data_IF_649104055753
#
_entry.id   IF_649104055753
#
_cell.length_a   1.000
_cell.length_b   1.000
_cell.length_c   1.000
_cell.angle_alpha   90.00
_cell.angle_beta   90.00
_cell.angle_gamma   90.00
#
_symmetry.space_group_name_H-M   'P 1'
#
loop_
_entity.id
_entity.type
_entity.pdbx_description
1 polymer ?
#
# COMPACT_ATOMS: atom_id res chain seq x y z
N UNK A 1 -29.80 -19.51 8.04
CA UNK A 1 -28.49 -20.44 8.64
C UNK A 1 -27.64 -21.21 7.84
N UNK A 2 -27.96 -21.58 6.40
CA UNK A 2 -27.47 -22.38 5.49
C UNK A 2 -27.01 -22.19 4.46
N UNK A 3 -26.31 -20.99 4.35
CA UNK A 3 -25.43 -20.77 3.32
C UNK A 3 -24.15 -20.90 2.60
N UNK A 4 -23.31 -21.24 3.97
CA UNK A 4 -21.75 -21.55 4.35
C UNK A 4 -21.66 -23.08 4.79
N UNK A 5 -22.66 -23.79 4.46
CA UNK A 5 -22.31 -25.19 4.87
C UNK A 5 -21.35 -26.09 4.56
N UNK A 6 -20.30 -25.78 3.32
CA UNK A 6 -19.88 -26.72 2.66
C UNK A 6 -18.59 -26.28 3.04
N UNK A 7 -18.12 -25.23 3.74
CA UNK A 7 -16.96 -24.80 3.78
C UNK A 7 -16.41 -24.79 5.69
N UNK A 8 -15.02 -25.32 6.47
CA UNK A 8 -14.72 -25.12 7.59
C UNK A 8 -14.43 -23.56 7.83
N UNK A 9 -14.54 -23.41 7.43
CA UNK A 9 -13.27 -21.46 7.60
C UNK A 9 -13.62 -20.48 6.07
N UNK A 10 -13.34 -19.29 6.50
CA UNK A 10 -12.94 -18.39 5.35
C UNK A 10 -12.41 -17.63 5.72
N UNK A 11 -11.46 -17.65 4.59
CA UNK A 11 -10.01 -16.02 4.68
C UNK A 11 -10.82 -15.02 3.28
N UNK A 12 -10.68 -13.70 4.21
CA UNK A 12 -11.41 -12.86 3.06
C UNK A 12 -10.40 -11.76 3.03
N UNK A 13 -10.72 -11.89 1.84
CA UNK A 13 -9.05 -10.77 1.08
C UNK A 13 -9.39 -9.73 -0.30
N UNK A 14 -9.36 -8.57 0.01
CA UNK A 14 -9.88 -7.56 -0.83
C UNK A 14 -11.19 -7.50 -1.84
N UNK A 15 -12.22 -7.17 -0.33
CA UNK A 15 -13.53 -7.29 -0.80
C UNK A 15 -14.20 -6.09 -0.21
N UNK A 16 -15.21 -5.72 -1.13
CA UNK A 16 -16.05 -4.70 -0.84
C UNK A 16 -16.58 -5.01 0.51
N UNK A 17 -16.85 -4.47 1.94
CA UNK A 17 -16.98 -4.36 3.05
C UNK A 17 -18.11 -3.93 3.39
N UNK A 18 -18.76 -3.06 2.49
CA UNK A 18 -20.11 -2.27 2.56
C UNK A 18 -21.20 -3.33 1.83
N UNK A 19 -20.51 -5.07 1.01
CA UNK A 19 -21.08 -5.72 0.37
C UNK A 19 -22.08 -6.56 1.56
N UNK A 20 -23.57 -6.40 1.53
CA UNK A 20 -24.57 -6.93 2.38
C UNK A 20 -23.98 -8.44 3.14
N UNK A 21 -23.49 -9.12 2.03
CA UNK A 21 -23.29 -10.62 1.35
C UNK A 21 -22.23 -10.95 2.43
N UNK A 22 -21.08 -10.29 2.52
CA UNK A 22 -19.99 -9.97 3.23
C UNK A 22 -20.32 -9.34 4.96
N UNK A 23 -20.70 -8.83 5.27
CA UNK A 23 -21.31 -8.73 6.46
C UNK A 23 -21.73 -9.63 7.15
N UNK A 24 -22.82 -10.17 6.17
CA UNK A 24 -23.96 -11.63 6.55
C UNK A 24 -22.64 -12.50 7.16
N UNK A 25 -21.63 -12.78 6.00
CA UNK A 25 -20.27 -13.78 6.09
C UNK A 25 -19.92 -13.59 8.01
N UNK A 26 -19.54 -12.24 7.85
CA UNK A 26 -18.75 -11.73 9.51
C UNK A 26 -19.35 -11.80 10.47
N UNK A 27 -20.90 -11.57 10.64
CA UNK A 27 -21.63 -11.96 11.71
C UNK A 27 -21.73 -13.21 11.68
N UNK A 28 -21.40 -14.28 10.99
CA UNK A 28 -21.96 -16.10 11.30
C UNK A 28 -20.78 -16.58 12.12
N UNK A 29 -21.24 -17.59 12.56
CA UNK A 29 -20.67 -18.47 13.39
C UNK A 29 -19.06 -19.19 12.81
N UNK A 30 -19.46 -18.49 11.28
CA UNK A 30 -17.91 -19.46 10.65
C UNK A 30 -16.48 -18.79 11.09
N UNK A 31 -15.37 -20.05 11.37
CA UNK A 31 -13.80 -19.27 11.61
C UNK A 31 -13.86 -18.06 10.69
N UNK A 32 -13.43 -16.97 10.59
CA UNK A 32 -12.99 -16.23 9.73
C UNK A 32 -11.65 -15.43 10.61
N UNK A 33 -10.71 -15.72 9.01
CA UNK A 33 -9.20 -14.54 8.98
C UNK A 33 -9.76 -13.72 7.87
N UNK A 34 -9.65 -12.22 8.34
CA UNK A 34 -9.55 -11.03 7.50
C UNK A 34 -8.00 -10.68 7.16
N UNK A 35 -7.88 -9.98 5.58
CA UNK A 35 -6.44 -9.76 5.55
C UNK A 35 -6.47 -8.68 5.04
N UNK A 36 -5.77 -7.51 5.62
CA UNK A 36 -5.85 -5.83 5.06
C UNK A 36 -6.98 -5.23 6.07
N UNK A 37 -7.60 -5.93 7.21
CA UNK A 37 -8.79 -5.21 7.30
C UNK A 37 -9.03 -6.24 8.91
N UNK A 38 -9.14 -5.13 9.99
CA UNK A 38 -9.83 -5.56 11.41
C UNK A 38 -11.01 -5.32 11.52
N UNK A 39 -11.80 -6.54 11.78
CA UNK A 39 -12.99 -6.45 12.48
C UNK A 39 -13.21 -6.87 13.80
N UNK A 40 -13.79 -6.52 14.52
CA UNK A 40 -14.09 -6.42 15.83
C UNK A 40 -14.42 -7.97 16.16
N UNK A 41 -14.03 -8.68 17.22
CA UNK A 41 -13.92 -10.29 17.18
C UNK A 41 -13.66 -11.03 15.95
N UNK A 42 -13.08 -10.43 15.40
CA UNK A 42 -11.79 -11.85 14.55
C UNK A 42 -10.46 -11.10 14.02
N UNK A 43 -9.90 -12.37 14.04
CA UNK A 43 -8.71 -12.30 13.70
C UNK A 43 -8.24 -12.08 12.35
N UNK A 44 -7.35 -11.08 12.54
CA UNK A 44 -6.71 -10.11 11.30
C UNK A 44 -5.33 -10.29 10.55
N UNK A 45 -4.77 -10.35 9.67
CA UNK A 45 -3.46 -10.41 9.29
C UNK A 45 -2.99 -9.39 8.14
N UNK A 46 -2.42 -8.74 8.38
CA UNK A 46 -2.19 -7.38 7.61
C UNK A 46 -0.83 -6.89 6.94
N UNK A 47 -0.20 -6.37 6.36
CA UNK A 47 1.13 -5.35 6.30
C UNK A 47 1.00 -4.65 7.32
N UNK A 48 2.21 -4.12 7.78
CA UNK A 48 2.62 -2.95 8.41
C UNK A 48 2.63 -1.70 7.58
N UNK A 49 1.55 -1.26 7.35
CA UNK A 49 1.45 -0.11 6.99
C UNK A 49 1.58 0.70 7.10
N UNK A 50 1.85 1.22 8.36
CA UNK A 50 2.66 2.52 9.13
C UNK A 50 4.02 2.30 8.75
N UNK A 51 4.70 1.48 9.12
CA UNK A 51 6.15 1.19 8.68
C UNK A 51 6.65 1.68 7.60
N UNK A 52 5.98 0.59 6.92
CA UNK A 52 6.39 0.91 5.26
C UNK A 52 6.27 2.43 4.32
N UNK A 53 5.10 3.23 4.67
CA UNK A 53 5.15 4.61 4.68
C UNK A 53 6.47 5.23 5.36
N UNK A 54 6.63 5.18 6.17
CA UNK A 54 7.67 5.43 7.37
C UNK A 54 8.72 5.67 6.75
N UNK A 55 9.17 4.02 6.40
CA UNK A 55 10.42 4.14 5.73
C UNK A 55 10.81 4.62 4.35
N UNK A 56 9.83 4.31 3.68
CA UNK A 56 9.69 4.90 2.00
C UNK A 56 9.70 6.70 2.46
N UNK A 57 8.72 7.54 2.93
CA UNK A 57 8.82 8.69 2.95
C UNK A 57 10.26 9.40 3.70
N UNK A 58 10.82 8.17 4.99
CA UNK A 58 12.14 8.73 5.28
C UNK A 58 13.16 8.67 4.75
N UNK A 59 13.29 7.29 3.56
CA UNK A 59 14.24 7.11 2.88
C UNK A 59 14.02 8.19 1.39
N UNK A 60 13.35 8.89 1.62
CA UNK A 60 13.03 9.90 0.23
C UNK A 60 13.23 11.03 0.96
N UNK A 61 12.97 11.58 2.26
CA UNK A 61 13.76 12.23 2.81
C UNK A 61 15.37 12.67 2.72
N UNK A 62 16.00 11.71 3.01
CA UNK A 62 16.92 11.05 3.07
C UNK A 62 17.90 11.75 2.05
N UNK A 63 17.27 11.30 1.08
CA UNK A 63 17.73 11.52 -0.38
C UNK A 63 17.60 13.03 -0.86
N UNK A 64 17.07 13.92 0.25
CA UNK A 64 17.66 15.44 0.03
C UNK A 64 15.60 15.65 -0.65
N UNK A 65 14.63 15.46 -0.77
CA UNK A 65 13.56 15.49 -1.34
C UNK A 65 12.98 16.25 -0.50
N UNK A 66 12.42 17.20 -0.63
CA UNK A 66 11.08 18.26 0.18
C UNK A 66 9.80 18.36 -0.15
N UNK A 67 9.67 18.35 -1.74
CA UNK A 67 8.69 18.61 -2.50
C UNK A 67 7.75 17.22 -3.00
N UNK A 68 7.35 16.38 -1.90
CA UNK A 68 7.22 15.00 -2.30
C UNK A 68 5.35 14.70 -2.45
N UNK A 69 4.78 14.74 -3.55
CA UNK A 69 3.25 14.07 -3.92
C UNK A 69 3.47 12.15 -3.67
N UNK A 70 1.99 12.42 -2.65
CA UNK A 70 1.47 11.05 -2.78
C UNK A 70 0.12 10.91 -3.47
N UNK A 71 0.43 10.11 -4.47
CA UNK A 71 -1.06 9.51 -4.78
C UNK A 71 -1.49 7.99 -4.18
N UNK A 72 -2.46 8.70 -3.25
CA UNK A 72 -3.23 7.37 -2.63
C UNK A 72 -4.49 6.82 -2.94
N UNK A 73 -4.64 5.31 -2.54
CA UNK A 73 -5.42 4.65 -2.85
C UNK A 73 -6.92 4.95 -2.58
N UNK A 74 -7.82 4.47 -2.67
CA UNK A 74 -9.58 4.15 -2.25
C UNK A 74 -9.66 4.44 -1.09
N UNK A 75 -10.73 5.02 -0.25
CA UNK A 75 -10.59 4.88 0.59
C UNK A 75 -10.71 3.13 1.33
N UNK A 76 -10.01 3.08 2.36
CA UNK A 76 -9.75 2.17 2.94
C UNK A 76 -9.33 2.23 4.39
N UNK A 77 -9.09 0.74 5.20
CA UNK A 77 -7.95 0.94 6.23
C UNK A 77 -6.91 1.42 6.08
N UNK A 78 -6.65 0.63 4.95
CA UNK A 78 -4.74 0.42 4.58
C UNK A 78 -4.60 2.17 4.38
N UNK A 79 -5.77 2.58 3.26
CA UNK A 79 -5.10 4.02 2.93
C UNK A 79 -5.04 4.99 4.02
N UNK A 80 -6.18 5.11 5.26
CA UNK A 80 -6.32 5.69 6.22
C UNK A 80 -4.97 5.39 6.90
N UNK A 81 -4.18 3.93 7.28
CA UNK A 81 -3.31 3.81 8.08
C UNK A 81 -1.92 4.48 7.24
N UNK A 82 -1.73 4.49 6.14
CA UNK A 82 -0.67 4.98 4.82
C UNK A 82 -0.87 6.49 5.11
N UNK A 83 -2.21 7.10 4.85
CA UNK A 83 -1.91 8.19 4.92
C UNK A 83 -1.49 9.03 6.06
N UNK A 84 -2.62 8.25 7.25
CA UNK A 84 -1.59 9.02 8.89
C UNK A 84 -0.06 8.65 9.02
N UNK A 85 0.38 8.13 8.62
CA UNK A 85 1.36 7.44 8.57
C UNK A 85 2.47 8.47 7.76
N UNK A 86 2.25 8.67 6.48
CA UNK A 86 2.66 9.92 5.69
C UNK A 86 2.79 11.39 6.92
N UNK A 87 1.65 12.19 7.18
CA UNK A 87 1.10 12.75 7.22
C UNK A 87 2.26 13.73 8.73
N UNK A 88 2.11 12.26 9.56
CA UNK A 88 2.86 11.84 10.94
C UNK A 88 4.35 11.76 10.65
N UNK A 89 4.83 11.41 9.79
CA UNK A 89 6.32 10.89 9.48
C UNK A 89 7.14 12.36 8.83
N UNK A 90 6.56 12.93 7.67
CA UNK A 90 6.20 14.10 7.43
C UNK A 90 6.72 15.25 8.40
N UNK A 91 5.85 15.62 9.37
CA UNK A 91 5.80 16.34 10.81
C UNK A 91 7.06 15.88 11.48
N UNK A 92 7.55 14.64 11.65
CA UNK A 92 8.51 14.46 12.57
C UNK A 92 9.70 14.41 11.63
N UNK A 93 9.67 14.78 10.67
CA UNK A 93 11.42 15.23 9.50
C UNK A 93 10.79 16.76 9.21
N UNK A 94 10.07 17.02 9.68
CA UNK A 94 10.04 18.64 9.55
C UNK A 94 9.74 19.07 7.65
N UNK A 95 9.12 18.44 7.64
CA UNK A 95 8.98 18.73 6.01
C UNK A 95 6.86 19.13 5.57
N UNK A 96 7.66 20.26 5.26
CA UNK A 96 5.93 20.63 4.94
C UNK A 96 5.08 20.15 3.73
N UNK A 97 3.85 19.84 4.06
CA UNK A 97 3.17 18.84 3.11
C UNK A 97 2.59 19.94 2.40
N UNK A 98 2.42 19.89 1.06
CA UNK A 98 1.19 20.60 0.08
C UNK A 98 0.70 19.42 -0.27
N UNK A 99 -0.82 20.13 0.13
CA UNK A 99 -1.81 19.36 0.57
C UNK A 99 -2.23 19.12 -1.63
N UNK A 100 -1.51 20.06 -2.23
CA UNK A 100 -1.92 19.86 -3.80
C UNK A 100 -1.35 18.86 -4.45
N UNK A 101 -0.44 18.23 -3.69
CA UNK A 101 0.35 16.64 -3.90
C UNK A 101 -0.34 15.73 -3.75
N UNK A 102 -1.28 15.53 -2.63
CA UNK A 102 -2.19 14.73 -2.16
C UNK A 102 -3.35 14.53 -2.57
N UNK A 103 -3.08 13.20 -3.92
CA UNK A 103 -4.55 13.11 -5.07
C UNK A 103 -4.84 11.84 -4.33
N UNK A 104 -6.12 11.77 -4.55
CA UNK A 104 -6.85 10.29 -4.37
C UNK A 104 -6.79 10.00 -5.64
N UNK A 105 -6.34 8.69 -5.45
CA UNK A 105 -6.36 7.64 -6.61
C UNK A 105 -7.15 5.92 -6.64
N UNK A 106 -6.40 5.32 -7.25
CA UNK A 106 -7.20 4.30 -6.91
C UNK A 106 -6.03 2.89 -7.21
N UNK A 107 -6.03 1.62 -6.32
CA UNK A 107 -5.15 1.27 -6.95
C UNK A 107 -5.16 -0.23 -7.59
N UNK A 108 -4.32 -0.54 -8.32
CA UNK A 108 -4.10 -1.24 -9.36
C UNK A 108 -4.88 -0.50 -10.45
N UNK A 109 -5.01 0.86 -10.86
CA UNK A 109 -5.12 1.41 -12.12
C UNK A 109 -3.85 2.41 -12.58
N UNK A 110 -3.35 1.66 -13.09
CA UNK A 110 -1.78 2.69 -13.91
C UNK A 110 -2.44 3.24 -14.47
N UNK A 111 -3.56 3.23 -16.15
CA UNK A 111 -4.17 4.64 -16.51
C UNK A 111 -5.07 5.56 -15.42
N UNK A 112 -5.54 5.38 -14.24
CA UNK A 112 -5.80 6.47 -13.58
C UNK A 112 -4.18 7.07 -13.05
N UNK A 113 -3.51 6.75 -13.03
CA UNK A 113 -2.44 6.92 -12.07
C UNK A 113 -1.35 8.06 -13.69
N UNK A 114 -1.65 7.11 -14.62
CA UNK A 114 -0.72 8.27 -15.75
C UNK A 114 -1.31 9.64 -15.69
N UNK A 115 -2.47 9.50 -15.85
CA UNK A 115 -3.40 10.87 -15.52
C UNK A 115 -3.72 11.60 -14.49
N UNK A 116 -3.02 11.38 -12.93
CA UNK A 116 -2.52 11.95 -11.75
C UNK A 116 -1.22 12.05 -11.90
N UNK A 117 -0.37 11.28 -12.80
CA UNK A 117 0.90 11.85 -12.97
C UNK A 117 1.08 13.46 -13.65
N UNK A 118 0.32 13.01 -14.74
CA UNK A 118 0.27 14.14 -16.04
C UNK A 118 -0.38 15.73 -15.11
N UNK A 119 -1.53 15.38 -14.08
CA UNK A 119 -1.67 16.56 -13.69
C UNK A 119 -0.62 17.09 -12.56
N UNK A 120 0.10 16.39 -11.92
CA UNK A 120 1.21 17.18 -10.84
C UNK A 120 2.37 17.32 -12.01
N UNK A 121 2.71 16.84 -12.65
CA UNK A 121 3.59 17.55 -13.81
C UNK A 121 3.12 18.64 -14.55
N UNK A 122 2.11 18.93 -14.69
CA UNK A 122 1.72 20.20 -15.13
C UNK A 122 1.62 21.42 -14.09
N UNK A 123 1.97 21.53 -12.81
CA UNK A 123 1.93 22.35 -11.75
C UNK A 123 3.10 23.00 -12.07
N UNK A 124 2.87 24.55 -12.21
CA UNK A 124 4.05 25.48 -11.78
C UNK A 124 4.79 25.03 -10.70
N UNK A 125 4.70 24.72 -9.68
CA UNK A 125 5.65 24.07 -8.74
C UNK A 125 5.31 22.24 -8.76
N UNK A 126 6.20 22.00 -9.37
CA UNK A 126 5.98 20.40 -9.61
C UNK A 126 7.49 19.49 -8.44
N UNK A 127 6.64 18.29 -7.75
CA UNK A 127 7.30 17.56 -6.72
C UNK A 127 8.19 17.62 -7.33
N UNK A 128 8.95 16.72 -6.61
CA UNK A 128 10.42 16.04 -7.19
C UNK A 128 10.47 14.88 -6.93
N UNK A 129 9.63 14.52 -6.19
CA UNK A 129 9.38 13.08 -5.94
C UNK A 129 7.89 12.74 -6.03
N UNK A 130 7.47 11.68 -7.00
CA UNK A 130 5.82 10.99 -6.61
C UNK A 130 6.01 9.49 -5.37
N UNK A 131 5.53 9.61 -4.73
CA UNK A 131 4.53 8.21 -4.23
C UNK A 131 3.68 7.95 -4.73
N UNK A 132 3.37 6.71 -5.13
CA UNK A 132 2.20 5.81 -6.06
C UNK A 132 1.90 4.68 -4.61
N UNK A 133 0.43 4.75 -5.03
CA UNK A 133 -0.41 3.65 -4.33
C UNK A 133 -0.03 2.46 -4.18
N UNK A 134 0.49 1.54 -5.24
CA UNK A 134 1.24 0.55 -5.28
C UNK A 134 2.40 0.59 -6.73
N UNK A 135 2.56 -0.26 -6.81
CA UNK A 135 3.73 -0.69 -8.65
C UNK A 135 3.20 -0.67 -9.51
N UNK A 136 1.66 -0.61 -9.41
CA UNK A 136 1.26 -0.81 -11.03
C UNK A 136 1.06 0.78 -11.43
N UNK A 137 0.72 1.45 -10.07
CA UNK A 137 -0.06 2.75 -10.60
C UNK A 137 1.67 3.27 -10.83
N UNK A 138 2.90 3.16 -9.73
CA UNK A 138 3.85 3.47 -10.09
C UNK A 138 4.44 3.28 -11.50
N UNK A 139 4.18 2.11 -12.35
CA UNK A 139 4.59 1.86 -13.66
C UNK A 139 3.54 2.45 -14.50
N UNK A 140 2.35 2.95 -14.23
CA UNK A 140 1.53 3.99 -15.06
C UNK A 140 2.32 5.16 -14.79
N UNK A 141 2.04 5.89 -13.64
CA UNK A 141 3.30 7.24 -13.68
C UNK A 141 4.36 7.15 -14.25
N UNK A 142 5.54 6.52 -14.46
CA UNK A 142 6.29 5.94 -14.97
C UNK A 142 6.41 6.07 -16.50
N UNK A 143 5.12 5.70 -17.18
CA UNK A 143 4.83 6.12 -18.41
C UNK A 143 4.62 6.87 -18.88
N UNK A 144 3.55 7.85 -17.78
CA UNK A 144 3.40 9.31 -18.75
C UNK A 144 4.82 10.21 -18.64
N UNK A 145 5.67 9.99 -17.66
CA UNK A 145 6.60 10.31 -17.12
C UNK A 145 7.63 10.44 -18.50
N UNK A 146 7.78 9.13 -18.96
CA UNK A 146 8.23 8.87 -19.97
C UNK A 146 8.00 9.21 -21.42
N UNK A 147 6.60 9.43 -21.31
CA UNK A 147 6.07 9.92 -22.89
C UNK A 147 6.35 11.61 -22.75
N UNK A 148 6.22 11.77 -22.00
CA UNK A 148 7.13 13.67 -21.76
C UNK A 148 8.31 13.41 -21.85
N UNK A 149 8.83 12.88 -22.54
CA UNK A 149 10.31 12.99 -22.17
C UNK A 149 11.55 13.39 -21.30
N UNK A 150 10.57 12.97 -19.83
CA UNK A 150 11.03 13.42 -19.18
C UNK A 150 11.99 12.01 -18.37
N UNK A 151 12.87 11.88 -17.73
CA UNK A 151 14.10 10.92 -16.73
C UNK A 151 13.57 10.57 -15.71
N UNK A 152 13.34 9.25 -15.51
CA UNK A 152 13.12 9.14 -13.80
C UNK A 152 15.14 8.27 -13.58
N UNK A 153 15.30 8.38 -12.80
CA UNK A 153 14.98 10.05 -11.58
C UNK A 153 15.47 11.29 -11.84
N UNK A 154 16.24 11.22 -12.79
CA UNK A 154 17.10 12.85 -12.90
C UNK A 154 16.15 13.97 -13.18
N UNK A 155 14.88 14.14 -14.08
CA UNK A 155 14.22 15.12 -14.10
C UNK A 155 12.77 14.65 -12.77
N UNK A 156 12.47 13.31 -12.70
CA UNK A 156 11.72 12.91 -11.30
C UNK A 156 12.15 11.69 -10.66
N UNK A 157 11.64 12.40 -9.36
CA UNK A 157 11.89 10.50 -8.77
C UNK A 157 10.71 10.17 -8.59
N UNK A 158 10.32 8.46 -8.38
CA UNK A 158 8.86 7.74 -8.30
C UNK A 158 9.28 6.77 -7.46
N UNK A 159 8.76 6.58 -6.17
CA UNK A 159 8.42 5.03 -5.44
C UNK A 159 7.13 4.58 -5.55
N UNK A 160 7.18 3.69 -5.86
CA UNK A 160 5.58 2.51 -5.40
C UNK A 160 5.89 1.73 -4.13
N UNK A 161 4.67 0.86 -4.00
CA UNK A 161 4.27 -0.17 -2.86
C UNK A 161 4.15 -1.49 -3.58
N UNK A 162 4.14 -2.58 -2.61
CA UNK A 162 4.07 -3.92 -2.79
C UNK A 162 5.64 -4.92 -3.23
N UNK A 163 6.49 -4.45 -3.79
CA UNK A 163 7.65 -5.31 -4.51
C UNK A 163 7.41 -6.12 -4.87
N UNK A 164 6.22 -6.15 -6.24
CA UNK A 164 6.25 -6.34 -7.13
C UNK A 164 7.58 -6.69 -8.26
N UNK A 165 7.72 -8.38 -8.74
CA UNK A 165 8.74 -8.36 -9.63
C UNK A 165 8.80 -7.92 -10.30
N UNK A 166 8.02 -7.73 -11.42
CA UNK A 166 8.14 -6.82 -12.27
C UNK A 166 9.19 -5.44 -12.41
N UNK A 167 8.61 -4.90 -11.17
CA UNK A 167 9.11 -3.35 -11.11
C UNK A 167 10.98 -3.52 -11.27
N UNK A 168 11.12 -4.23 -10.50
CA UNK A 168 12.61 -5.17 -10.08
C UNK A 168 13.55 -4.91 -11.21
N UNK A 169 12.40 -5.70 -12.26
CA UNK A 169 13.26 -5.97 -13.86
C UNK A 169 13.47 -4.76 -14.83
N UNK A 170 12.85 -3.76 -14.13
CA UNK A 170 12.93 -2.56 -15.40
C UNK A 170 13.72 -1.94 -14.98
N UNK A 171 14.02 -1.00 -15.85
CA UNK A 171 15.08 0.30 -16.03
C UNK A 171 14.07 1.77 -15.77
N UNK A 172 15.02 2.25 -14.70
CA UNK A 172 15.39 2.49 -13.59
C UNK A 172 14.74 1.17 -13.09
N UNK A 173 14.99 0.41 -12.13
CA UNK A 173 14.42 -0.42 -10.72
C UNK A 173 13.76 0.15 -10.00
N UNK A 174 12.09 0.25 -9.76
CA UNK A 174 11.40 0.93 -8.55
C UNK A 174 11.72 0.70 -7.28
N UNK A 175 11.77 1.83 -6.72
CA UNK A 175 11.96 2.14 -5.06
C UNK A 175 10.81 2.01 -4.54
N UNK A 176 10.63 0.73 -3.73
CA UNK A 176 9.07 0.39 -3.59
C UNK A 176 9.62 -0.49 -2.15
N UNK A 177 7.98 -0.87 -1.35
CA UNK A 177 7.84 -1.33 0.03
C UNK A 177 7.44 -2.69 -0.39
N UNK A 178 8.27 -3.68 -0.10
CA UNK A 178 8.22 -4.96 -0.62
C UNK A 178 6.99 -5.58 0.45
N UNK A 179 6.21 -6.10 0.67
CA UNK A 179 5.24 -6.62 1.41
C UNK A 179 5.00 -7.97 0.94
N UNK A 180 5.69 -8.66 1.79
CA UNK A 180 5.70 -10.70 2.01
C UNK A 180 4.16 -11.15 2.26
N UNK A 181 3.80 -11.10 1.05
CA UNK A 181 2.45 -12.03 0.61
C UNK A 181 2.36 -13.21 1.01
N UNK A 182 3.41 -13.51 0.52
CA UNK A 182 3.81 -15.43 0.97
C UNK A 182 3.57 -15.43 2.97
N UNK A 183 4.38 -14.53 3.60
CA UNK A 183 3.80 -14.91 4.61
C UNK A 183 2.39 -14.54 5.20
N UNK A 184 1.89 -13.25 4.46
CA UNK A 184 0.84 -12.68 4.94
C UNK A 184 -0.36 -14.09 4.65
N UNK A 185 -0.30 -14.75 3.60
CA UNK A 185 -1.33 -15.77 3.16
C UNK A 185 -1.11 -17.12 4.12
N UNK A 186 0.36 -17.01 4.52
CA UNK A 186 0.83 -18.67 5.65
C UNK A 186 -0.01 -17.86 6.83
N UNK A 187 0.56 -17.31 7.53
CA UNK A 187 -0.20 -16.65 8.70
C UNK A 187 -1.57 -16.86 8.74
N UNK A 188 -2.09 -15.93 7.50
CA UNK A 188 -3.53 -16.01 7.70
C UNK A 188 -4.47 -17.64 7.68
N UNK A 189 -3.68 -18.73 6.98
CA UNK A 189 -4.44 -19.95 6.98
C UNK A 189 -3.87 -21.03 8.11
N UNK A 190 -2.67 -20.91 8.79
CA UNK A 190 -2.23 -21.13 9.61
C UNK A 190 -3.22 -21.16 10.96
N UNK A 191 -3.58 -19.57 11.25
CA UNK A 191 -4.59 -19.21 11.60
C UNK A 191 -6.03 -19.63 11.40
N UNK A 192 -6.09 -19.64 10.38
CA UNK A 192 -7.48 -20.13 10.09
C UNK A 192 -7.39 -21.86 10.68
N UNK A 193 -6.94 -22.54 10.04
CA UNK A 193 -6.76 -24.06 10.56
C UNK A 193 -6.67 -24.05 12.07
N UNK A 194 -6.11 -23.26 13.07
CA UNK A 194 -6.24 -23.24 14.43
C UNK A 194 -7.27 -22.73 14.95
N UNK A 195 -8.47 -21.80 14.53
CA UNK A 195 -9.51 -21.59 14.96
C UNK A 195 -11.04 -22.27 14.30
N UNK A 196 -10.26 -23.33 13.40
CA UNK A 196 -11.53 -24.76 12.82
C UNK A 196 -11.10 -25.61 13.80
N UNK A 197 -9.60 -25.96 14.41
CA UNK A 197 -9.22 -27.21 14.86
C UNK A 197 -9.43 -27.32 16.80
N UNK A 198 -9.22 -25.86 17.20
CA UNK A 198 -9.05 -25.83 17.85
C UNK A 198 -9.94 -24.26 18.63
N UNK A 199 -11.51 -23.67 18.12
CA UNK A 199 -11.99 -22.64 18.68
C UNK A 199 -11.87 -22.09 19.92
N UNK A 200 -11.88 -22.98 20.80
CA UNK A 200 -11.88 -22.58 22.05
C UNK A 200 -10.40 -21.70 23.18
N UNK A 201 -9.08 -21.94 22.22
CA UNK A 201 -7.80 -22.16 22.61
C UNK A 201 -7.40 -20.89 21.68
N UNK A 202 -7.95 -20.30 20.63
CA UNK A 202 -7.79 -19.37 19.69
C UNK A 202 -7.87 -17.71 19.98
N UNK A 203 -6.67 -16.79 20.24
CA UNK A 203 -6.96 -15.97 20.56
C UNK A 203 -7.25 -14.95 19.79
N UNK A 204 -8.16 -13.67 19.40
CA UNK A 204 -8.54 -12.77 18.69
C UNK A 204 -7.86 -11.78 18.59
N UNK A 205 -6.99 -12.11 17.76
CA UNK A 205 -5.23 -10.99 17.19
C UNK A 205 -5.42 -10.22 16.12
N UNK A 206 -4.84 -9.05 16.03
CA UNK A 206 -4.34 -8.63 14.70
C UNK A 206 -2.25 -8.51 14.67
N UNK A 207 -2.58 -10.01 13.32
CA UNK A 207 -1.30 -9.82 13.28
C UNK A 207 -0.53 -9.14 12.44
N UNK A 208 0.23 -8.60 12.55
CA UNK A 208 1.19 -7.69 11.61
C UNK A 208 2.79 -8.06 10.86
N UNK A 209 2.41 -8.28 9.91
CA UNK A 209 3.38 -8.83 9.13
C UNK A 209 4.15 -7.38 8.65
N UNK A 210 5.81 -7.64 8.61
CA UNK A 210 6.49 -6.59 8.20
C UNK A 210 7.01 -6.72 7.24
N UNK A 211 7.09 -5.44 6.16
CA UNK A 211 7.26 -5.03 4.79
C UNK A 211 9.22 -4.64 4.90
N UNK A 212 9.55 -4.35 3.73
CA UNK A 212 10.88 -4.26 3.59
C UNK A 212 10.92 -3.22 2.55
N UNK A 213 11.73 -2.10 2.95
CA UNK A 213 12.38 -0.85 1.82
C UNK A 213 13.02 -1.76 0.87
N UNK A 214 12.61 -2.10 -0.67
CA UNK A 214 13.44 -1.96 -1.92
C UNK A 214 13.84 -1.13 -2.23
N UNK A 215 15.58 -0.79 -2.19
CA UNK A 215 16.31 0.40 -2.93
C UNK A 215 16.47 0.46 -4.46
N UNK A 216 15.60 0.73 -5.08
CA UNK A 216 15.74 0.55 -6.47
C UNK A 216 16.55 2.29 -7.08
N UNK A 217 16.35 2.66 -7.99
CA UNK A 217 17.05 3.23 -8.83
C UNK A 217 15.93 4.46 -9.49
N UNK A 218 15.20 4.54 -8.85
CA UNK A 218 14.47 5.55 -9.38
C UNK A 218 14.07 6.55 -8.46
N UNK A 219 14.71 6.36 -7.18
CA UNK A 219 14.59 7.66 -6.27
C UNK A 219 16.32 8.48 -6.63
N UNK A 220 16.45 9.43 -7.00
CA UNK A 220 17.90 9.98 -6.93
C UNK A 220 18.38 11.12 -5.33
N UNK A 221 19.13 10.87 -5.25
CA UNK A 221 19.87 12.21 -4.34
C UNK A 221 20.00 13.44 -4.91
N UNK A 222 19.10 14.15 -4.19
CA UNK A 222 19.25 15.63 -4.83
C UNK A 222 20.01 16.22 -4.55
N UNK A 223 20.94 17.11 -5.04
CA UNK A 223 21.84 18.06 -5.03
C UNK A 223 21.76 19.15 -3.64
N UNK A 224 22.73 19.08 -2.72
CA UNK A 224 22.90 20.21 -1.63
C UNK A 224 22.58 21.97 -2.45
#
# INVERSE_FOLDING_TARGET
>A
MHKYRNVDGVLIACVDFTDPEIRELIESDIPIVSIDYVFNNRLAVSSDNVKGIRDLLTYIYEQGHRKVAYIYGHSSAVTDARIKSFYKTAAELGMEVNEDYLIKGSYRDAQGAEKLTAKLLDMKERPTCIIYPDDLCAMGGRNEIRSRGLRIPEDISIAGYDGISITQQIEPQITTIYQDTRMIGRVAAENLINLIEKPKSSLIEHVVVEGNLIRGRSVRKMEA
#
